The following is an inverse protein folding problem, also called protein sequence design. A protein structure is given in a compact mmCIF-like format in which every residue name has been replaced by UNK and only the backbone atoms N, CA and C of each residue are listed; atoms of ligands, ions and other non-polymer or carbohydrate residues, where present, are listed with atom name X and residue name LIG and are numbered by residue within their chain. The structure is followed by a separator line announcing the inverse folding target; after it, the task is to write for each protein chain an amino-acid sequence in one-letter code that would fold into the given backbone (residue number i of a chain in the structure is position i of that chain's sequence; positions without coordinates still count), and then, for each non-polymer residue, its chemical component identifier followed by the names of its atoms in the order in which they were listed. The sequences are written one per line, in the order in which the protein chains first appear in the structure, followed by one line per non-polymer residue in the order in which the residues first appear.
data_IF_069987518149
#
_entry.id   IF_069987518149
#
_cell.length_a   1.000
_cell.length_b   1.000
_cell.length_c   1.000
_cell.angle_alpha   90.00
_cell.angle_beta   90.00
_cell.angle_gamma   90.00
#
_symmetry.space_group_name_H-M   'P 1'
#
loop_
_entity.id
_entity.type
_entity.pdbx_description
1 polymer ?
#
# COMPACT_ATOMS: atom_id res chain seq x y z
N UNK A 1 -0.01 -24.33 43.76
CA UNK A 1 -0.41 -23.24 44.27
C UNK A 1 -0.15 -22.48 42.98
N UNK A 2 -0.83 -21.82 41.95
CA UNK A 2 -0.75 -21.30 40.68
C UNK A 2 -0.58 -19.32 41.17
N UNK A 3 0.47 -18.79 40.45
CA UNK A 3 0.64 -17.13 40.86
C UNK A 3 -0.46 -16.45 39.92
N UNK A 4 -1.23 -15.80 40.27
CA UNK A 4 -2.68 -15.06 39.12
C UNK A 4 -2.02 -14.38 38.15
N UNK A 5 -0.79 -13.90 38.24
CA UNK A 5 -0.35 -12.89 36.89
C UNK A 5 0.07 -13.93 36.85
N UNK A 6 1.20 -14.35 36.22
CA UNK A 6 2.22 -14.88 35.50
C UNK A 6 1.19 -16.33 35.46
N UNK A 7 0.22 -17.10 35.72
CA UNK A 7 0.03 -18.59 35.86
C UNK A 7 0.81 -19.75 35.82
N UNK A 8 2.05 -19.36 36.11
CA UNK A 8 2.95 -20.59 36.72
C UNK A 8 2.70 -20.87 38.20
N UNK A 9 3.02 -22.50 38.35
CA UNK A 9 3.40 -22.86 39.46
C UNK A 9 4.31 -22.31 40.45
N UNK A 10 3.83 -22.28 42.02
CA UNK A 10 4.50 -21.46 43.41
C UNK A 10 5.32 -22.81 43.37
N UNK A 11 6.98 -22.76 43.07
CA UNK A 11 7.65 -23.73 44.33
C UNK A 11 7.61 -23.84 45.57
N UNK A 12 8.04 -24.91 45.94
CA UNK A 12 9.05 -24.81 47.33
C UNK A 12 10.55 -24.43 47.87
N UNK A 13 10.45 -23.31 48.41
CA UNK A 13 11.36 -22.57 48.74
C UNK A 13 11.63 -21.10 48.05
N UNK A 14 10.41 -20.85 47.21
CA UNK A 14 10.55 -19.42 46.21
C UNK A 14 9.70 -18.62 47.39
N UNK A 15 10.31 -17.32 47.15
CA UNK A 15 9.29 -16.05 47.50
C UNK A 15 8.17 -15.41 47.35
N UNK A 16 7.31 -15.83 48.40
CA UNK A 16 5.91 -15.46 47.96
C UNK A 16 5.23 -14.51 48.94
N UNK A 17 4.46 -13.99 47.61
CA UNK A 17 3.45 -12.53 48.45
C UNK A 17 1.85 -13.35 48.79
N UNK A 18 1.38 -13.34 49.60
CA UNK A 18 -0.30 -13.38 49.49
C UNK A 18 -1.16 -12.46 49.95
N UNK A 19 -2.31 -11.87 48.95
CA UNK A 19 -2.83 -10.57 49.15
C UNK A 19 -3.35 -10.39 50.35
N UNK A 20 -3.25 -9.22 51.22
CA UNK A 20 -4.32 -9.35 52.26
C UNK A 20 -5.26 -9.67 52.53
N UNK A 21 -6.51 -9.01 51.30
CA UNK A 21 -7.59 -9.29 51.49
C UNK A 21 -8.29 -10.28 51.06
N UNK A 22 -8.20 -10.20 49.48
CA UNK A 22 -8.57 -11.63 49.12
C UNK A 22 -7.53 -12.94 49.07
N UNK A 23 -6.45 -12.87 50.09
CA UNK A 23 -5.73 -14.34 50.41
C UNK A 23 -5.03 -15.10 49.44
N UNK A 24 -5.01 -14.20 47.84
CA UNK A 24 -4.49 -14.93 47.08
C UNK A 24 -3.05 -14.89 46.61
N UNK A 25 -2.29 -16.08 46.92
CA UNK A 25 -1.00 -16.13 46.08
C UNK A 25 -0.21 -15.85 45.22
N UNK A 26 0.77 -15.13 45.37
CA UNK A 26 1.83 -14.32 44.13
C UNK A 26 3.15 -14.89 44.32
N UNK A 27 3.91 -14.51 43.21
CA UNK A 27 5.50 -14.83 43.07
C UNK A 27 5.68 -13.44 44.14
N UNK A 28 6.88 -13.13 44.65
CA UNK A 28 7.20 -11.63 45.44
C UNK A 28 7.05 -10.61 44.21
N UNK A 29 8.07 -10.81 43.26
CA UNK A 29 8.51 -10.12 42.61
C UNK A 29 7.10 -10.10 40.86
N UNK A 30 5.91 -11.20 40.89
CA UNK A 30 4.96 -10.46 40.56
C UNK A 30 4.06 -9.80 40.89
N UNK A 31 4.04 -9.59 42.38
CA UNK A 31 3.62 -9.16 43.09
C UNK A 31 3.98 -6.99 42.86
N UNK A 32 4.96 -7.39 43.06
CA UNK A 32 6.14 -6.16 43.12
C UNK A 32 5.83 -5.32 41.81
N UNK A 33 6.03 -5.80 40.77
CA UNK A 33 5.85 -5.37 39.41
C UNK A 33 4.26 -4.90 39.19
N UNK A 34 3.59 -6.17 39.36
CA UNK A 34 2.06 -5.81 39.19
C UNK A 34 1.65 -4.51 40.32
N UNK A 35 2.43 -4.30 41.22
CA UNK A 35 2.33 -3.17 42.55
C UNK A 35 1.03 -3.07 43.26
N UNK A 36 -0.16 -4.57 43.14
CA UNK A 36 -0.80 -4.49 43.50
C UNK A 36 -1.50 -5.92 43.04
N UNK A 37 -2.33 -6.43 43.53
CA UNK A 37 -3.35 -7.80 43.46
C UNK A 37 -3.96 -7.49 41.94
N UNK A 38 -3.81 -9.04 41.66
CA UNK A 38 -4.62 -9.01 40.07
C UNK A 38 -6.02 -9.71 40.42
N UNK A 39 -6.76 -9.66 41.09
CA UNK A 39 -7.96 -10.29 40.93
C UNK A 39 -8.76 -9.54 40.96
N UNK A 40 -9.87 -9.28 39.96
CA UNK A 40 -10.86 -8.18 39.79
C UNK A 40 -11.79 -8.29 40.89
N UNK A 41 -11.88 -6.84 41.53
CA UNK A 41 -12.61 -6.50 42.71
C UNK A 41 -11.99 -6.29 43.63
N UNK A 42 -10.59 -6.72 43.61
CA UNK A 42 -9.88 -6.82 45.04
C UNK A 42 -9.67 -5.25 45.64
N UNK A 43 -9.60 -5.12 46.68
CA UNK A 43 -9.35 -3.65 47.13
C UNK A 43 -7.92 -3.10 47.39
N UNK A 44 -6.57 -4.43 46.95
CA UNK A 44 -5.45 -3.99 46.58
C UNK A 44 -5.57 -4.19 45.08
N UNK A 45 -6.40 -3.80 44.01
CA UNK A 45 -5.91 -4.01 43.14
C UNK A 45 -5.48 -2.78 42.77
N UNK A 46 -4.28 -2.63 41.74
CA UNK A 46 -3.23 -1.16 41.74
C UNK A 46 -4.75 -0.49 40.37
N UNK A 47 -4.64 0.65 40.75
CA UNK A 47 -5.13 1.84 40.00
C UNK A 47 -4.59 1.55 38.41
N UNK A 48 -5.62 1.23 37.38
CA UNK A 48 -5.18 1.67 36.09
C UNK A 48 -5.25 2.55 35.49
N UNK A 49 -3.82 3.04 35.21
CA UNK A 49 -3.90 4.64 33.96
C UNK A 49 -5.22 4.02 32.84
N UNK A 50 -6.34 4.71 32.86
CA UNK A 50 -7.28 4.95 31.88
C UNK A 50 -6.19 5.25 30.28
N UNK A 51 -6.08 4.63 29.42
CA UNK A 51 -5.60 4.73 28.42
C UNK A 51 -6.55 5.43 27.83
N UNK A 52 -6.06 7.59 27.94
CA UNK A 52 -6.86 8.25 26.70
C UNK A 52 -7.12 7.74 25.58
N UNK A 53 -8.89 7.98 25.29
CA UNK A 53 -9.12 7.67 24.25
C UNK A 53 -8.20 8.14 22.58
N UNK A 54 -7.08 9.00 22.68
CA UNK A 54 -6.48 9.57 21.61
C UNK A 54 -5.84 9.19 20.44
N UNK A 55 -5.10 7.28 21.32
CA UNK A 55 -4.02 6.74 20.61
C UNK A 55 -4.58 5.26 19.77
N UNK A 56 -6.06 5.07 19.95
CA UNK A 56 -6.79 3.75 19.45
C UNK A 56 -7.05 4.42 17.93
N UNK A 57 -6.82 4.60 16.55
CA UNK A 57 -7.13 5.14 15.58
C UNK A 57 -8.74 4.25 16.03
N UNK A 58 -9.64 4.90 16.14
CA UNK A 58 -11.12 3.75 16.22
C UNK A 58 -11.01 2.43 15.31
N UNK A 59 -11.11 1.25 15.65
CA UNK A 59 -10.94 0.45 15.09
C UNK A 59 -12.26 0.08 14.67
N UNK A 60 -12.55 0.10 12.94
CA UNK A 60 -13.93 0.21 12.57
C UNK A 60 -14.45 -1.29 12.51
N UNK A 61 -13.69 -2.20 13.77
CA UNK A 61 -14.48 -2.84 13.99
C UNK A 61 -15.53 -2.57 14.97
N UNK A 62 -16.85 -2.93 13.97
CA UNK A 62 -18.60 -2.58 14.88
C UNK A 62 -19.29 -1.64 14.02
N UNK A 63 -18.24 -0.52 13.03
CA UNK A 63 -19.40 0.18 12.58
C UNK A 63 -20.20 -0.60 11.04
N UNK A 64 -21.51 -0.82 11.26
CA UNK A 64 -22.08 -1.34 10.42
C UNK A 64 -21.69 0.10 8.82
N UNK A 65 -22.42 0.90 9.14
CA UNK A 65 -22.38 2.32 8.07
C UNK A 65 -20.74 3.31 8.28
N UNK A 66 -20.97 3.33 7.23
CA UNK A 66 -19.75 4.33 6.93
C UNK A 66 -20.17 5.49 5.37
N UNK A 67 -19.88 6.76 5.87
CA UNK A 67 -20.20 8.28 4.26
C UNK A 67 -19.46 6.94 3.29
N UNK A 68 -19.73 6.99 2.23
CA UNK A 68 -19.27 7.35 0.69
C UNK A 68 -18.46 8.03 0.46
N UNK A 69 -17.15 7.70 0.27
CA UNK A 69 -15.78 8.52 -0.43
C UNK A 69 -16.45 9.53 -1.53
N UNK A 70 -17.36 9.45 -2.37
CA UNK A 70 -17.25 9.87 -3.27
C UNK A 70 -18.87 10.81 -3.52
N UNK A 71 -19.93 10.44 -3.05
CA UNK A 71 -20.83 10.84 -3.10
C UNK A 71 -21.51 11.59 -1.76
N UNK A 72 -20.46 11.16 -0.30
CA UNK A 72 -21.12 11.55 1.02
C UNK A 72 -21.95 10.90 1.67
N UNK A 73 -22.55 9.86 1.12
CA UNK A 73 -24.18 9.19 1.51
C UNK A 73 -23.65 8.08 2.20
N UNK A 74 -24.28 7.87 3.25
CA UNK A 74 -23.79 6.67 3.96
C UNK A 74 -24.21 5.41 3.78
N UNK A 75 -23.44 4.16 3.67
CA UNK A 75 -23.20 2.98 2.95
C UNK A 75 -22.88 1.70 4.32
N UNK A 76 -23.07 0.33 3.56
CA UNK A 76 -23.01 -0.50 4.92
C UNK A 76 -21.28 -1.05 4.58
N UNK A 77 -20.91 -0.86 5.83
CA UNK A 77 -19.74 -1.17 5.58
C UNK A 77 -18.86 -2.31 4.88
N UNK A 78 -19.28 -3.12 4.57
CA UNK A 78 -18.91 -4.45 4.05
C UNK A 78 -19.41 -4.04 2.10
N UNK A 79 -19.83 -3.07 1.57
CA UNK A 79 -20.34 -2.85 0.32
C UNK A 79 -19.13 -2.67 -0.37
N UNK A 80 -19.03 -3.66 -1.29
CA UNK A 80 -18.14 -3.34 -2.48
C UNK A 80 -18.71 -2.16 -3.54
N UNK A 81 -19.98 -1.74 -3.57
CA UNK A 81 -20.29 -0.85 -4.42
C UNK A 81 -21.26 0.29 -3.49
N UNK A 82 -21.02 1.12 -3.99
CA UNK A 82 -22.20 2.13 -4.10
C UNK A 82 -23.44 2.56 -4.62
N UNK A 83 -24.41 1.64 -3.67
CA UNK A 83 -25.70 1.94 -4.13
C UNK A 83 -26.40 3.64 -4.47
N UNK A 84 -25.41 4.50 -4.32
CA UNK A 84 -26.27 5.66 -4.51
C UNK A 84 -25.63 6.48 -5.77
N UNK A 85 -24.21 6.29 -5.70
CA UNK A 85 -23.61 6.44 -6.73
C UNK A 85 -22.58 5.53 -7.75
N UNK A 86 -23.01 4.56 -7.83
CA UNK A 86 -22.83 3.04 -8.32
C UNK A 86 -21.42 3.36 -8.61
N UNK A 87 -20.39 3.89 -7.35
CA UNK A 87 -18.87 3.35 -7.75
C UNK A 87 -18.48 2.44 -6.62
N UNK A 88 -17.40 2.00 -7.45
CA UNK A 88 -16.78 0.59 -6.73
C UNK A 88 -15.44 0.49 -6.32
N UNK A 89 -15.49 0.08 -5.16
CA UNK A 89 -14.66 0.40 -4.08
C UNK A 89 -13.23 -0.91 -4.47
N UNK A 90 -11.83 -0.78 -4.14
CA UNK A 90 -11.08 -1.48 -4.71
C UNK A 90 -10.44 -2.52 -3.26
N UNK A 91 -10.95 -1.68 -2.27
CA UNK A 91 -10.44 -2.12 -0.83
C UNK A 91 -11.61 -3.01 0.05
N UNK A 92 -11.48 -3.89 0.39
CA UNK A 92 -12.62 -4.32 1.42
C UNK A 92 -12.45 -3.01 2.45
N UNK A 93 -11.15 -2.49 3.29
CA UNK A 93 -11.90 -1.51 4.60
C UNK A 93 -12.57 -0.14 3.70
N UNK A 94 -12.86 0.00 4.73
CA UNK A 94 -13.66 1.56 4.30
C UNK A 94 -12.42 2.50 4.01
N UNK A 95 -12.23 3.31 2.95
CA UNK A 95 -11.43 4.32 2.83
C UNK A 95 -11.66 5.94 3.22
N UNK A 96 -11.43 7.04 4.14
CA UNK A 96 -11.22 8.46 3.92
C UNK A 96 -11.36 9.16 2.57
N UNK A 97 -12.37 10.09 2.25
CA UNK A 97 -12.24 10.73 1.01
C UNK A 97 -11.04 10.77 0.40
N UNK A 98 -10.32 11.68 1.25
CA UNK A 98 -8.85 11.94 1.27
C UNK A 98 -8.08 10.63 0.44
N UNK A 99 -7.70 9.91 0.80
CA UNK A 99 -7.41 8.07 0.26
C UNK A 99 -7.97 7.69 -0.68
N UNK A 100 -9.15 8.13 -1.22
CA UNK A 100 -10.13 7.04 -2.11
C UNK A 100 -9.81 8.53 -3.79
N UNK A 101 -9.67 9.57 -2.70
CA UNK A 101 -8.72 10.55 -4.24
C UNK A 101 -8.40 10.92 -4.68
N UNK A 102 -6.67 10.05 -3.54
CA UNK A 102 -5.64 10.03 -4.07
C UNK A 102 -5.03 8.81 -4.97
N UNK A 103 -6.01 7.30 -4.12
CA UNK A 103 -5.88 6.36 -5.00
C UNK A 103 -6.49 6.36 -6.55
N UNK A 104 -7.34 7.37 -6.69
CA UNK A 104 -7.62 7.27 -7.69
C UNK A 104 -7.03 8.34 -8.65
N UNK A 105 -6.17 8.97 -8.01
CA UNK A 105 -5.31 10.20 -8.90
C UNK A 105 -4.39 9.04 -8.91
N UNK A 106 -3.85 8.25 -8.26
CA UNK A 106 -2.30 7.58 -9.09
C UNK A 106 -3.32 6.49 -9.91
N UNK A 107 -4.54 5.96 -9.93
CA UNK A 107 -4.56 5.03 -10.87
C UNK A 107 -4.53 5.54 -12.19
N UNK A 108 -5.76 7.32 -12.18
CA UNK A 108 -5.61 8.25 -13.63
C UNK A 108 -3.89 8.16 -13.79
N UNK A 109 -3.02 8.62 -13.47
CA UNK A 109 -1.43 8.49 -13.55
C UNK A 109 -1.25 7.81 -14.37
N UNK A 110 -1.30 6.21 -13.37
CA UNK A 110 -0.78 4.98 -14.08
C UNK A 110 -1.51 4.70 -15.43
N UNK A 111 -2.67 4.97 -15.76
CA UNK A 111 -3.16 4.46 -16.90
C UNK A 111 -3.11 5.52 -17.96
N UNK A 112 -2.03 6.67 -17.65
CA UNK A 112 -2.16 7.63 -18.87
C UNK A 112 -0.47 7.05 -18.64
N UNK A 113 -0.20 7.04 -18.36
CA UNK A 113 1.88 6.38 -18.23
C UNK A 113 1.74 5.09 -19.08
N UNK A 114 0.53 4.25 -18.51
CA UNK A 114 0.78 3.15 -19.73
C UNK A 114 0.11 2.89 -20.95
N UNK A 115 -0.85 3.87 -21.54
CA UNK A 115 -0.54 4.52 -22.51
C UNK A 115 0.15 5.14 -23.71
N UNK A 116 0.46 5.77 -22.36
CA UNK A 116 2.38 6.36 -23.48
C UNK A 116 3.23 6.00 -23.74
N UNK A 117 3.26 4.13 -22.89
CA UNK A 117 4.21 3.22 -23.22
C UNK A 117 3.68 2.19 -24.48
N UNK A 118 2.36 2.09 -25.04
CA UNK A 118 2.16 1.34 -25.56
C UNK A 118 1.74 1.97 -26.79
N UNK A 119 1.12 3.50 -26.66
CA UNK A 119 1.81 4.19 -27.92
C UNK A 119 3.48 4.15 -28.55
N UNK A 120 4.27 4.52 -27.63
CA UNK A 120 5.87 4.44 -28.38
C UNK A 120 6.10 3.28 -28.89
N UNK A 121 5.39 2.28 -27.71
CA UNK A 121 5.77 0.77 -28.75
C UNK A 121 4.97 0.60 -30.04
N UNK A 122 3.83 1.22 -30.05
CA UNK A 122 3.34 1.05 -31.35
C UNK A 122 3.98 1.58 -32.69
N UNK A 123 4.01 2.85 -31.85
CA UNK A 123 5.11 3.85 -32.87
C UNK A 123 6.47 3.36 -33.63
N UNK A 124 6.72 1.95 -32.72
CA UNK A 124 8.09 1.54 -32.83
C UNK A 124 8.07 0.20 -33.80
N UNK A 125 7.04 -0.25 -34.21
CA UNK A 125 6.28 -1.49 -34.74
C UNK A 125 6.22 -1.01 -36.37
N UNK A 126 5.83 0.33 -36.71
CA UNK A 126 6.05 1.00 -37.80
C UNK A 126 6.91 1.71 -38.41
N UNK A 127 7.61 0.76 -39.34
CA UNK A 127 9.19 1.29 -39.46
C UNK A 127 8.95 3.05 -40.51
N UNK A 128 8.02 3.11 -40.61
CA UNK A 128 7.98 4.74 -41.05
C UNK A 128 7.88 5.61 -39.92
N UNK A 129 7.33 4.98 -38.49
CA UNK A 129 7.02 6.42 -38.06
C UNK A 129 8.58 6.02 -36.54
N UNK A 130 9.04 5.03 -36.97
CA UNK A 130 10.29 4.30 -35.87
C UNK A 130 11.28 5.72 -35.61
N UNK A 131 11.75 6.67 -36.39
CA UNK A 131 12.84 7.68 -36.73
C UNK A 131 11.89 8.37 -35.34
N UNK A 132 10.51 8.95 -35.43
CA UNK A 132 10.00 9.76 -34.36
C UNK A 132 9.87 8.94 -33.04
N UNK A 133 9.54 7.27 -32.84
CA UNK A 133 9.71 6.79 -31.74
C UNK A 133 11.16 7.33 -30.63
N UNK A 134 12.17 6.95 -31.77
CA UNK A 134 13.58 6.75 -31.48
C UNK A 134 14.09 7.95 -31.08
N UNK A 135 13.13 8.68 -31.04
CA UNK A 135 13.78 10.84 -30.76
C UNK A 135 12.92 10.88 -29.69
N UNK A 136 11.81 10.49 -29.59
CA UNK A 136 10.09 11.15 -28.58
C UNK A 136 9.90 9.92 -27.91
N UNK A 137 10.94 8.92 -27.73
CA UNK A 137 10.98 7.38 -26.53
C UNK A 137 11.67 8.49 -26.03
N UNK A 138 12.74 8.64 -25.23
CA UNK A 138 13.77 9.04 -24.54
C UNK A 138 13.51 10.41 -23.81
N UNK A 139 12.96 11.03 -25.10
CA UNK A 139 12.49 12.35 -24.27
C UNK A 139 10.98 12.00 -23.23
N UNK A 140 10.57 11.58 -24.17
CA UNK A 140 9.31 10.95 -23.12
C UNK A 140 9.58 10.36 -22.01
N UNK A 141 10.15 9.68 -21.87
CA UNK A 141 10.69 8.61 -20.94
C UNK A 141 11.48 9.42 -19.76
N UNK A 142 12.33 10.23 -20.08
CA UNK A 142 13.48 11.38 -19.61
C UNK A 142 12.39 12.42 -18.35
N UNK A 143 11.33 12.51 -19.40
CA UNK A 143 10.23 13.88 -18.32
C UNK A 143 9.03 13.08 -17.64
N UNK A 144 9.08 12.02 -17.57
CA UNK A 144 7.88 10.68 -16.76
C UNK A 144 9.17 9.89 -15.86
N UNK A 145 10.36 9.65 -15.86
CA UNK A 145 11.24 8.84 -15.03
C UNK A 145 10.87 8.07 -13.83
N UNK A 146 9.96 9.48 -12.97
CA UNK A 146 9.12 8.93 -11.73
C UNK A 146 8.18 8.15 -11.63
N UNK A 147 7.32 8.65 -12.38
CA UNK A 147 6.01 7.83 -12.55
C UNK A 147 6.06 5.99 -13.52
N UNK A 148 7.17 6.21 -14.31
CA UNK A 148 7.78 4.99 -15.24
C UNK A 148 8.27 3.88 -13.91
N UNK A 149 8.51 4.36 -13.23
CA UNK A 149 9.57 3.56 -11.51
C UNK A 149 8.18 3.01 -10.58
N UNK A 150 6.94 3.59 -11.00
CA UNK A 150 6.34 2.95 -9.89
C UNK A 150 5.08 2.11 -11.03
N UNK A 151 5.50 1.83 -12.57
CA UNK A 151 4.63 0.72 -13.30
C UNK A 151 5.16 -0.64 -12.89
N UNK A 152 4.56 -1.52 -13.37
CA UNK A 152 4.85 -2.87 -13.34
C UNK A 152 6.52 -3.30 -14.11
N UNK A 153 6.89 -4.18 -13.91
CA UNK A 153 8.56 -4.85 -14.28
C UNK A 153 8.07 -5.31 -15.99
N UNK A 154 6.38 -5.83 -16.29
CA UNK A 154 6.46 -5.70 -17.95
C UNK A 154 6.05 -4.08 -18.47
N UNK A 155 5.89 -3.47 -18.27
CA UNK A 155 5.92 -2.19 -18.87
C UNK A 155 7.23 -1.40 -19.15
N UNK A 156 7.79 -1.29 -18.04
CA UNK A 156 9.24 -0.65 -17.91
C UNK A 156 10.16 -1.63 -19.04
N UNK A 157 10.08 -3.21 -19.07
CA UNK A 157 10.79 -3.98 -20.03
C UNK A 157 9.94 -3.26 -21.57
N UNK A 158 8.78 -3.00 -21.94
CA UNK A 158 8.22 -3.19 -23.28
C UNK A 158 8.65 -1.34 -23.31
N UNK A 159 8.98 -1.14 -22.29
CA UNK A 159 9.48 0.90 -22.88
C UNK A 159 10.58 0.50 -23.69
N UNK A 160 11.77 -0.07 -22.94
CA UNK A 160 13.03 -0.27 -23.12
C UNK A 160 13.19 -0.96 -24.42
N UNK A 161 12.46 -2.06 -24.91
CA UNK A 161 11.97 -2.76 -25.87
C UNK A 161 12.02 -2.13 -27.05
N UNK A 162 10.74 -0.83 -27.19
CA UNK A 162 10.33 -0.33 -27.83
C UNK A 162 11.10 0.61 -28.53
N UNK A 163 11.78 0.88 -27.47
CA UNK A 163 12.67 2.56 -27.74
C UNK A 163 14.15 1.41 -28.55
N UNK A 164 14.32 0.61 -28.25
CA UNK A 164 15.64 -0.21 -28.82
C UNK A 164 15.52 -0.39 -30.13
N UNK A 165 13.87 -1.30 -30.86
CA UNK A 165 13.93 -1.21 -31.47
C UNK A 165 13.46 -0.30 -32.75
N UNK A 166 13.21 0.74 -32.37
CA UNK A 166 12.88 2.29 -33.07
C UNK A 166 14.21 2.52 -33.30
N UNK A 167 15.36 2.70 -32.31
CA UNK A 167 16.31 3.06 -32.59
C UNK A 167 17.38 1.85 -34.01
N UNK A 168 17.25 0.40 -33.85
CA UNK A 168 17.79 -0.25 -35.09
C UNK A 168 17.23 -0.24 -36.20
N UNK A 169 15.91 0.18 -36.19
CA UNK A 169 15.08 0.39 -37.45
C UNK A 169 15.48 1.82 -38.29
N UNK A 170 15.42 2.99 -37.63
CA UNK A 170 15.68 4.04 -38.27
C UNK A 170 16.89 3.82 -38.86
N UNK A 171 18.25 3.42 -37.89
CA UNK A 171 19.55 3.05 -38.11
C UNK A 171 19.56 2.23 -39.88
N UNK A 172 18.59 1.10 -39.70
CA UNK A 172 18.83 0.22 -40.75
C UNK A 172 18.11 1.11 -42.16
N UNK A 173 17.34 1.47 -41.89
CA UNK A 173 16.86 2.66 -42.49
C UNK A 173 17.32 4.12 -43.02
N UNK A 174 18.18 4.65 -42.29
CA UNK A 174 19.12 5.36 -42.90
C UNK A 174 20.64 4.50 -43.71
N UNK A 175 20.94 4.00 -42.97
CA UNK A 175 21.97 3.22 -44.02
C UNK A 175 21.63 2.61 -45.64
N UNK A 176 20.27 2.28 -45.37
CA UNK A 176 20.23 1.96 -46.79
C UNK A 176 19.31 3.08 -47.51
N UNK A 177 19.16 4.41 -47.04
CA UNK A 177 18.89 5.49 -48.07
C UNK A 177 20.35 6.10 -48.20
N UNK A 178 20.91 6.04 -47.04
CA UNK A 178 22.72 6.26 -47.38
C UNK A 178 23.26 5.68 -48.59
N UNK A 179 23.31 4.14 -48.93
CA UNK A 179 23.58 3.48 -49.76
C UNK A 179 22.88 3.76 -50.78
N UNK A 180 21.88 4.13 -50.81
CA UNK A 180 20.73 4.27 -52.30
C UNK A 180 21.38 6.08 -52.73
N UNK A 181 21.41 7.05 -52.04
CA UNK A 181 22.59 7.95 -52.23
C UNK A 181 23.67 8.25 -53.12
N UNK A 182 24.57 7.23 -52.47
CA UNK A 182 26.08 7.10 -52.91
C UNK A 182 25.83 6.28 -53.82
N UNK A 183 25.17 5.24 -54.10
CA UNK A 183 25.02 4.46 -55.42
C UNK A 183 24.44 5.25 -57.04
N UNK A 184 23.48 6.53 -56.55
CA UNK A 184 22.51 7.21 -57.39
C UNK A 184 22.92 8.49 -57.56
N UNK A 185 24.23 8.93 -57.10
CA UNK A 185 24.74 9.96 -57.21
C UNK A 185 26.07 9.88 -58.47
N UNK A 186 26.35 8.60 -58.92
CA UNK A 186 27.34 8.05 -59.76
C UNK A 186 26.77 7.61 -60.98
#
# INVERSE_FOLDING_TARGET
MICQICQCPLEEGEARHTCTECKTHYHQECYEDNQGCAVYGCANVPDTEQLESFEVPTGYWGKEDWPCPNCGKLIKAVAKRCKHCATVFSSDRPQERSEYQQGRQLQVARSSTQTGVLAILGLSLLPFTAPVAAVAGPLWWASRREHVKSLDALHAGLLRVGVGVAWVETFLLGSFALAYLLKGGA
#
